data_IF_130706463920
#
_entry.id   IF_130706463920
#
_cell.length_a   1.000
_cell.length_b   1.000
_cell.length_c   1.000
_cell.angle_alpha   90.00
_cell.angle_beta   90.00
_cell.angle_gamma   90.00
#
_symmetry.space_group_name_H-M   'P 1'
#
loop_
_entity.id
_entity.type
_entity.pdbx_description
1 polymer ?
#
# COMPACT_ATOMS: atom_id res chain seq x y z
N UNK A 1 7.44 -7.38 -9.44
CA UNK A 1 6.75 -6.59 -10.07
C UNK A 1 7.13 -4.80 -9.65
N UNK A 2 7.31 -4.25 -10.58
CA UNK A 2 8.03 -2.92 -10.35
C UNK A 2 6.95 -1.60 -10.64
N UNK A 3 6.48 -0.71 -9.50
CA UNK A 3 5.46 0.07 -9.38
C UNK A 3 5.73 0.99 -10.90
N UNK A 4 7.01 1.13 -11.50
CA UNK A 4 7.32 2.03 -12.69
C UNK A 4 6.43 1.25 -13.59
N UNK A 5 6.39 0.10 -14.20
CA UNK A 5 5.77 -0.89 -14.73
C UNK A 5 4.43 -0.51 -14.96
N UNK A 6 3.68 -0.47 -14.17
CA UNK A 6 2.06 -0.90 -13.01
C UNK A 6 1.18 0.58 -13.65
N UNK A 7 1.87 1.12 -12.88
CA UNK A 7 1.65 2.74 -12.37
C UNK A 7 2.34 3.78 -13.10
N UNK A 8 2.81 4.03 -14.13
CA UNK A 8 4.41 5.02 -14.67
C UNK A 8 3.98 6.22 -14.17
N UNK A 9 2.83 6.80 -13.80
CA UNK A 9 2.46 8.28 -13.79
C UNK A 9 2.42 8.56 -12.03
N UNK A 10 1.95 7.56 -11.49
CA UNK A 10 2.24 7.66 -10.03
C UNK A 10 3.29 7.37 -9.15
N UNK A 11 4.21 6.59 -10.03
CA UNK A 11 5.99 6.79 -9.95
C UNK A 11 6.42 7.60 -9.92
N UNK A 12 6.40 8.31 -11.46
CA UNK A 12 6.50 10.07 -11.52
C UNK A 12 6.20 11.00 -10.46
N UNK A 13 4.87 11.04 -10.00
CA UNK A 13 4.15 11.79 -9.12
C UNK A 13 4.96 11.34 -7.68
N UNK A 14 4.66 10.50 -7.67
CA UNK A 14 5.71 10.29 -6.15
C UNK A 14 6.69 10.34 -5.87
N UNK A 15 7.80 10.24 -7.10
CA UNK A 15 8.71 10.71 -7.19
C UNK A 15 9.50 11.72 -6.76
N UNK A 16 8.44 12.35 -7.94
CA UNK A 16 8.69 14.38 -7.63
C UNK A 16 8.44 14.56 -5.62
N UNK A 17 7.41 13.23 -5.74
CA UNK A 17 7.23 14.19 -3.93
C UNK A 17 7.79 13.57 -3.07
N UNK A 18 9.01 12.86 -3.06
CA UNK A 18 10.05 12.33 -2.26
C UNK A 18 10.91 13.19 -2.26
N UNK A 19 11.23 13.59 -3.52
CA UNK A 19 12.37 14.66 -3.82
C UNK A 19 12.53 15.74 -3.12
N UNK A 20 11.08 16.39 -3.00
CA UNK A 20 10.75 17.48 -2.62
C UNK A 20 10.86 17.56 -0.96
N UNK A 21 10.75 16.28 -0.19
CA UNK A 21 10.25 16.08 0.99
C UNK A 21 8.96 15.91 1.66
N UNK A 22 7.74 15.97 0.20
CA UNK A 22 6.41 16.33 0.50
C UNK A 22 5.69 15.10 0.96
N UNK A 23 6.06 13.89 1.39
CA UNK A 23 5.06 12.75 1.77
C UNK A 23 4.54 13.37 2.92
N UNK A 24 3.37 13.02 2.58
CA UNK A 24 1.94 13.42 3.63
C UNK A 24 2.31 12.13 5.30
N UNK A 25 1.83 12.46 5.69
CA UNK A 25 1.83 11.08 6.87
C UNK A 25 0.40 10.27 6.97
N UNK A 26 -0.62 10.76 6.03
CA UNK A 26 -1.87 9.53 5.64
C UNK A 26 -2.12 9.96 4.10
N UNK A 27 -2.08 8.65 3.84
CA UNK A 27 -3.14 8.32 2.64
C UNK A 27 -3.63 7.09 2.35
N UNK A 28 -4.91 7.68 1.06
CA UNK A 28 -5.94 6.50 1.01
C UNK A 28 -5.82 6.16 -0.32
N UNK A 29 -5.01 4.77 -0.60
CA UNK A 29 -5.13 4.48 -1.74
C UNK A 29 -6.52 3.66 -2.50
N UNK A 30 -7.29 5.03 -3.30
CA UNK A 30 -8.60 3.70 -3.85
C UNK A 30 -7.80 3.21 -5.11
N UNK A 31 -8.33 1.48 -5.31
CA UNK A 31 -8.27 0.61 -6.27
C UNK A 31 -6.78 -0.22 -6.27
N UNK A 32 -7.16 -1.42 -6.14
CA UNK A 32 -6.05 -2.68 -5.87
C UNK A 32 -4.92 -2.32 -7.19
N UNK A 33 -4.66 -1.71 -8.03
CA UNK A 33 -4.28 -2.08 -8.79
C UNK A 33 -2.36 -1.24 -8.85
N UNK A 34 -1.94 -1.79 -8.55
CA UNK A 34 -0.40 -1.36 -7.99
C UNK A 34 -0.32 -0.25 -6.75
N UNK A 35 -1.31 -0.29 -5.78
CA UNK A 35 -1.39 0.24 -4.63
C UNK A 35 -0.98 -0.25 -3.49
N UNK A 36 -0.40 -1.65 -3.28
CA UNK A 36 0.42 -2.28 -2.33
C UNK A 36 1.62 -2.06 -2.93
N UNK A 37 2.06 -2.30 -4.06
CA UNK A 37 3.52 -2.13 -4.91
C UNK A 37 3.84 -0.77 -4.31
N UNK A 38 3.23 0.35 -4.51
CA UNK A 38 3.30 1.97 -4.33
C UNK A 38 3.64 1.83 -2.69
N UNK A 39 2.66 1.66 -1.93
CA UNK A 39 3.04 1.87 -0.86
C UNK A 39 4.75 1.09 -0.32
N UNK A 40 4.95 -0.15 -0.44
CA UNK A 40 5.58 -0.94 -0.54
C UNK A 40 7.07 -0.08 -1.20
N UNK A 41 6.96 0.46 -2.28
CA UNK A 41 7.87 0.94 -2.63
C UNK A 41 8.41 2.53 -2.19
N UNK A 42 7.09 3.38 -1.61
CA UNK A 42 7.46 4.33 -0.49
C UNK A 42 7.76 4.17 0.96
N UNK A 43 7.38 3.02 1.46
CA UNK A 43 8.11 2.26 2.67
C UNK A 43 9.67 2.01 2.61
N UNK A 44 9.90 1.78 1.34
CA UNK A 44 11.23 1.11 1.12
C UNK A 44 12.22 2.32 1.15
N UNK A 45 11.52 4.10 0.66
CA UNK A 45 11.96 5.10 0.42
C UNK A 45 12.11 6.22 1.49
N UNK A 46 11.54 5.83 2.70
CA UNK A 46 11.36 5.84 3.80
C UNK A 46 12.52 5.35 4.98
N UNK A 47 13.16 4.13 4.85
CA UNK A 47 14.00 3.26 5.53
C UNK A 47 15.48 3.12 4.68
N UNK A 48 15.24 3.60 3.44
CA UNK A 48 16.14 2.98 2.44
C UNK A 48 18.01 3.68 3.53
N UNK A 49 18.54 2.72 3.32
CA UNK A 49 20.06 3.23 4.09
C UNK A 49 20.95 3.96 2.89
N UNK A 50 20.54 4.19 1.64
CA UNK A 50 21.27 4.57 0.16
C UNK A 50 20.21 5.27 -0.66
N UNK A 51 19.70 5.87 0.08
CA UNK A 51 18.88 7.16 -1.21
C UNK A 51 19.83 7.24 -2.55
N UNK A 52 18.91 7.09 -3.92
CA UNK A 52 19.51 8.11 -4.86
C UNK A 52 18.64 9.00 -4.79
N UNK A 53 19.08 10.22 -4.93
CA UNK A 53 17.92 11.50 -5.22
C UNK A 53 16.23 11.47 -4.09
N UNK A 54 16.16 10.94 -2.90
CA UNK A 54 15.43 10.60 -2.48
C UNK A 54 14.55 9.01 -2.33
N UNK A 55 15.17 8.34 -3.16
CA UNK A 55 14.38 7.18 -3.97
C UNK A 55 15.16 5.57 -3.57
N UNK A 56 14.13 4.76 -3.27
CA UNK A 56 15.01 3.61 -2.52
C UNK A 56 15.79 3.38 -3.64
N UNK A 57 16.94 2.89 -2.95
CA UNK A 57 18.29 2.02 -3.82
C UNK A 57 17.23 0.63 -4.54
N UNK A 58 16.57 -0.03 -3.51
CA UNK A 58 15.63 -1.33 -3.67
C UNK A 58 16.92 -2.56 -3.42
N UNK A 59 18.01 -2.22 -2.79
CA UNK A 59 18.94 -3.38 -2.65
C UNK A 59 19.87 -3.19 -1.12
N UNK A 60 19.83 -2.66 -0.79
CA UNK A 60 20.36 -2.43 0.41
C UNK A 60 19.29 -3.35 1.55
N UNK A 61 20.14 -3.65 2.74
CA UNK A 61 19.20 -4.58 3.72
C UNK A 61 17.49 -4.47 4.23
N UNK A 62 17.49 -2.32 4.01
CA UNK A 62 16.10 -2.21 4.72
C UNK A 62 15.35 -2.16 3.19
N UNK A 63 15.82 -2.22 2.14
CA UNK A 63 14.90 -2.26 1.25
C UNK A 63 14.82 -3.52 0.99
N UNK A 64 15.09 -4.27 1.21
CA UNK A 64 14.88 -5.70 0.69
C UNK A 64 14.01 -6.26 2.05
N UNK A 65 14.05 -5.98 3.20
CA UNK A 65 13.26 -6.10 4.77
C UNK A 65 12.13 -5.66 4.09
N UNK A 66 11.86 -4.53 3.97
CA UNK A 66 10.65 -3.94 3.40
C UNK A 66 9.75 -4.22 2.03
N UNK A 67 10.57 -5.04 1.11
CA UNK A 67 10.07 -6.00 0.05
C UNK A 67 9.53 -7.22 0.83
N UNK A 68 10.03 -7.82 1.53
CA UNK A 68 9.71 -9.02 2.14
C UNK A 68 8.47 -8.90 2.83
N UNK A 69 8.55 -7.73 3.50
CA UNK A 69 7.30 -7.60 4.63
C UNK A 69 7.97 -7.93 6.12
N UNK A 70 9.37 -7.39 6.53
CA UNK A 70 10.18 -8.32 7.21
C UNK A 70 10.97 -7.09 8.27
N UNK A 71 10.66 -6.12 7.81
CA UNK A 71 11.70 -4.23 8.45
C UNK A 71 10.41 -4.15 9.67
N UNK A 72 10.82 -4.22 10.56
CA UNK A 72 10.47 -4.16 12.66
C UNK A 72 9.63 -2.90 12.27
N UNK A 73 10.17 -1.62 11.47
CA UNK A 73 9.37 -0.45 11.82
C UNK A 73 8.33 -0.57 10.75
N UNK A 74 7.81 -1.41 9.61
CA UNK A 74 6.66 -1.76 8.89
C UNK A 74 5.60 -2.62 8.96
N UNK A 75 4.75 -2.18 9.58
CA UNK A 75 3.37 -2.99 10.11
C UNK A 75 2.56 -3.00 9.02
N UNK A 76 1.82 -3.95 9.13
CA UNK A 76 0.62 -4.87 8.37
C UNK A 76 -0.43 -4.95 9.03
N UNK A 77 -1.81 -4.29 8.36
CA UNK A 77 -2.75 -4.89 9.03
C UNK A 77 -3.64 -5.56 8.32
N UNK A 78 -3.83 -6.76 8.30
CA UNK A 78 -4.75 -7.83 7.40
C UNK A 78 -6.34 -8.13 8.35
N UNK A 79 -7.44 -8.07 7.42
CA UNK A 79 -8.65 -8.41 8.25
C UNK A 79 -8.32 -9.74 8.55
N UNK A 80 -8.46 -10.43 10.00
CA UNK A 80 -8.96 -11.45 10.73
C UNK A 80 -10.10 -11.88 10.44
N UNK A 81 -10.24 -13.06 9.69
CA UNK A 81 -11.28 -13.28 9.23
C UNK A 81 -12.02 -12.26 7.84
N UNK A 82 -13.06 -11.88 8.25
CA UNK A 82 -13.69 -11.07 7.38
C UNK A 82 -13.86 -9.09 7.83
N UNK A 83 -13.12 -8.90 8.77
CA UNK A 83 -12.85 -7.50 9.41
C UNK A 83 -12.04 -7.12 10.19
N UNK A 84 -11.71 -6.15 10.18
CA UNK A 84 -10.46 -5.88 11.08
C UNK A 84 -10.71 -5.25 12.34
N UNK A 85 -10.35 -5.71 13.23
CA UNK A 85 -10.97 -5.68 14.56
C UNK A 85 -10.21 -4.57 15.10
N UNK A 86 -11.48 -3.82 16.43
CA UNK A 86 -10.22 -2.94 17.01
C UNK A 86 -9.17 -3.04 18.00
N UNK A 87 -8.79 -4.67 18.16
CA UNK A 87 -7.99 -4.98 18.72
C UNK A 87 -6.54 -5.07 17.98
N UNK A 88 -6.60 -5.36 16.59
CA UNK A 88 -5.37 -5.19 16.40
C UNK A 88 -4.87 -4.00 15.72
N UNK A 89 -5.99 -2.95 16.15
CA UNK A 89 -5.14 -1.24 15.53
C UNK A 89 -4.76 -1.19 16.93
N UNK A 90 -5.30 -1.10 18.04
CA UNK A 90 -4.79 -0.77 19.37
C UNK A 90 -3.54 -1.40 19.55
N UNK A 91 -3.42 -2.63 19.61
CA UNK A 91 -2.03 -3.58 19.60
C UNK A 91 -1.09 -2.20 18.88
N UNK A 92 -1.10 -1.92 17.59
CA UNK A 92 -0.25 -1.32 16.61
C UNK A 92 -0.16 0.15 17.51
N UNK A 93 -1.22 0.55 18.13
CA UNK A 93 -0.86 2.05 18.45
C UNK A 93 -0.04 1.87 20.01
N UNK A 94 -0.29 1.08 20.65
CA UNK A 94 0.87 0.79 21.29
C UNK A 94 2.05 0.51 21.74
N UNK A 95 2.38 -0.17 20.45
CA UNK A 95 3.98 -0.36 19.61
C UNK A 95 4.67 1.25 19.21
N UNK A 96 3.36 1.95 18.41
CA UNK A 96 3.88 3.18 18.08
C UNK A 96 4.60 4.16 19.12
N UNK A 97 3.94 3.92 20.53
CA UNK A 97 4.14 4.50 21.52
C UNK A 97 5.69 4.09 22.26
N UNK A 98 6.00 3.00 22.02
CA UNK A 98 6.80 2.37 21.92
C UNK A 98 8.17 2.86 21.18
N UNK A 99 9.34 3.88 20.68
CA UNK A 99 10.00 4.02 20.07
C UNK A 99 10.48 2.93 19.14
N UNK A 100 10.20 3.57 17.57
CA UNK A 100 10.59 2.52 16.40
C UNK A 100 12.43 2.13 16.84
N UNK A 101 12.48 0.59 16.67
CA UNK A 101 13.93 -0.04 17.15
C UNK A 101 14.93 0.23 16.32
N UNK A 102 14.48 0.73 14.81
CA UNK A 102 16.14 0.97 14.03
C UNK A 102 15.39 2.84 13.70
N UNK A 103 14.89 3.17 13.87
CA UNK A 103 14.19 4.91 13.66
C UNK A 103 13.31 5.27 14.67
N UNK A 104 13.13 6.68 14.80
CA UNK A 104 11.73 7.76 15.18
C UNK A 104 10.67 7.35 14.16
N UNK A 105 10.78 6.92 12.65
CA UNK A 105 9.61 6.91 11.93
C UNK A 105 9.25 5.46 11.51
N UNK A 106 7.76 5.39 11.62
CA UNK A 106 6.97 4.04 11.30
C UNK A 106 6.22 4.46 10.37
N UNK A 107 6.26 2.73 9.68
CA UNK A 107 5.02 2.79 8.46
C UNK A 107 3.57 1.66 8.83
N UNK A 108 2.48 2.29 8.90
CA UNK A 108 1.59 1.30 8.64
C UNK A 108 0.48 1.33 7.93
N UNK A 109 0.67 0.19 6.86
CA UNK A 109 0.06 -0.46 5.63
C UNK A 109 -1.10 -1.09 5.93
N UNK A 110 -2.26 -0.90 5.85
CA UNK A 110 -3.95 -1.39 5.58
C UNK A 110 -4.17 -2.11 5.10
N UNK A 111 -3.98 -3.23 4.30
CA UNK A 111 -4.90 -3.58 3.65
C UNK A 111 -6.49 -4.03 3.86
N UNK A 112 -7.28 -3.76 2.55
CA UNK A 112 -9.00 -4.01 2.75
C UNK A 112 -9.20 -2.99 3.82
N UNK A 113 -8.83 -1.59 3.59
CA UNK A 113 -9.17 -1.21 4.72
C UNK A 113 -10.84 -0.34 4.87
N UNK A 114 -11.32 -0.75 3.90
CA UNK A 114 -13.17 -0.76 3.86
C UNK A 114 -13.80 -2.15 4.56
N UNK A 115 -12.97 -3.70 5.16
CA UNK A 115 -13.30 -3.96 6.22
C UNK A 115 -13.29 -3.72 7.58
N UNK A 116 -12.10 -2.42 8.18
CA UNK A 116 -12.01 -1.89 9.06
C UNK A 116 -13.75 -1.51 10.00
N UNK A 117 -14.00 -2.42 10.90
CA UNK A 117 -14.97 -1.97 11.97
C UNK A 117 -15.12 -0.34 12.77
N UNK A 118 -15.82 0.65 12.68
CA UNK A 118 -16.17 1.77 12.92
C UNK A 118 -14.96 2.12 14.00
N UNK A 119 -14.98 0.86 15.24
CA UNK A 119 -14.13 1.72 16.16
C UNK A 119 -12.70 1.14 16.02
N UNK A 120 -12.33 0.57 15.33
CA UNK A 120 -10.95 0.57 14.75
C UNK A 120 -10.58 1.69 13.85
N UNK A 121 -11.42 2.22 12.94
CA UNK A 121 -11.35 3.28 12.56
C UNK A 121 -11.10 4.82 13.31
N UNK A 122 -12.01 4.35 14.37
CA UNK A 122 -11.72 5.66 15.04
C UNK A 122 -10.42 5.55 16.09
N UNK A 123 -10.37 4.19 16.36
CA UNK A 123 -8.92 4.52 16.86
C UNK A 123 -7.46 4.75 16.30
N UNK A 124 -7.85 4.48 15.16
CA UNK A 124 -6.92 5.05 13.73
C UNK A 124 -6.43 6.44 13.93
N UNK A 125 -7.68 6.88 13.60
CA UNK A 125 -7.96 8.68 13.66
C UNK A 125 -7.22 9.36 14.67
N UNK A 126 -6.89 8.63 15.71
CA UNK A 126 -6.60 9.34 17.13
C UNK A 126 -4.59 9.12 16.70
N UNK A 127 -4.25 7.95 16.00
CA UNK A 127 -2.98 8.14 16.17
C UNK A 127 -2.30 8.83 14.83
N UNK A 128 -3.43 8.98 14.01
CA UNK A 128 -3.36 9.87 12.56
C UNK A 128 -3.26 11.78 12.69
N UNK A 129 -3.90 12.21 14.11
CA UNK A 129 -4.18 13.63 14.55
C UNK A 129 -3.28 13.91 14.94
N UNK A 130 -2.97 12.85 16.44
CA UNK A 130 -1.71 13.23 17.14
C UNK A 130 -0.73 12.16 17.24
N UNK A 131 -0.27 12.03 16.13
CA UNK A 131 1.05 11.00 15.91
C UNK A 131 2.34 11.32 17.08
N UNK A 132 2.53 10.01 18.48
CA UNK A 132 3.54 10.54 19.11
C UNK A 132 4.83 10.12 18.59
N UNK A 133 5.03 9.74 17.29
CA UNK A 133 6.07 9.46 16.55
C UNK A 133 5.54 9.64 15.23
N UNK A 134 7.04 10.15 14.35
CA UNK A 134 6.73 10.13 12.73
C UNK A 134 6.13 9.02 11.77
N UNK A 135 5.23 8.66 12.03
CA UNK A 135 4.39 7.99 11.70
C UNK A 135 3.81 8.04 9.76
N UNK A 136 3.75 7.11 8.77
CA UNK A 136 2.77 7.33 7.68
C UNK A 136 2.18 6.58 7.53
N UNK A 137 1.13 6.73 6.90
CA UNK A 137 -0.28 5.58 7.33
C UNK A 137 -0.19 5.52 5.74
N UNK A 138 -0.91 4.42 5.26
CA UNK A 138 -1.47 3.73 3.77
C UNK A 138 -2.56 3.44 3.88
N UNK A 139 -3.55 3.60 3.54
CA UNK A 139 -4.87 2.82 3.81
C UNK A 139 -4.79 2.12 2.57
N UNK A 140 -5.15 1.22 2.11
CA UNK A 140 -5.68 0.61 0.70
C UNK A 140 -6.73 -0.35 0.89
N UNK A 141 -7.33 0.42 -0.45
CA UNK A 141 -9.01 -0.35 -0.28
C UNK A 141 -9.56 -0.11 -2.14
N UNK A 142 -10.43 -1.59 -2.37
CA UNK A 142 -10.74 -1.72 -3.33
C UNK A 142 -11.83 -1.09 -3.64
N UNK A 143 -12.97 -0.62 -2.30
CA UNK A 143 -14.35 0.28 -2.33
C UNK A 143 -14.65 1.43 -1.43
N UNK A 144 -13.90 2.49 -1.85
CA UNK A 144 -13.57 3.88 -1.51
C UNK A 144 -15.03 4.23 -0.78
N UNK A 145 -16.15 4.09 -1.30
CA UNK A 145 -17.13 4.24 -0.99
C UNK A 145 -17.65 3.38 1.01
N UNK A 146 -17.29 2.55 0.63
CA UNK A 146 -17.11 1.75 2.62
C UNK A 146 -15.63 2.69 3.71
N UNK A 147 -14.90 3.30 2.79
CA UNK A 147 -14.36 4.09 3.56
C UNK A 147 -14.98 5.67 4.67
N UNK A 148 -15.25 5.53 5.87
CA UNK A 148 -16.11 5.98 6.97
C UNK A 148 -14.75 7.95 5.99
N UNK A 149 -16.52 8.61 6.38
CA UNK A 149 -15.92 10.22 5.73
C UNK A 149 -15.11 10.85 6.80
N UNK A 150 -15.06 10.55 7.89
CA UNK A 150 -13.74 11.09 8.63
C UNK A 150 -12.41 10.54 8.77
N UNK A 151 -12.58 9.24 8.00
CA UNK A 151 -10.80 8.81 7.43
C UNK A 151 -10.66 9.70 6.22
N UNK A 152 -11.49 9.48 5.17
CA UNK A 152 -11.15 10.50 4.06
C UNK A 152 -10.89 11.92 4.23
N UNK A 153 -11.33 12.70 5.11
CA UNK A 153 -10.99 14.20 5.35
C UNK A 153 -9.75 14.35 5.96
N UNK A 154 -9.06 13.12 6.44
CA UNK A 154 -7.78 13.46 6.48
C UNK A 154 -6.69 12.52 6.28
N UNK A 155 -6.87 11.94 4.82
CA UNK A 155 -6.09 11.46 4.12
C UNK A 155 -5.82 12.07 2.71
N UNK A 156 -4.81 12.27 2.47
CA UNK A 156 -4.29 12.38 0.35
C UNK A 156 -5.18 10.82 -0.10
N UNK A 157 -6.16 11.24 -0.77
CA UNK A 157 -6.76 10.21 -1.38
C UNK A 157 -6.11 10.23 -2.89
N UNK A 158 -5.85 8.93 -3.22
CA UNK A 158 -4.74 8.60 -4.67
C UNK A 158 -5.56 7.21 -5.38
N UNK A 159 -6.16 7.73 -6.51
CA UNK A 159 -7.14 7.12 -7.13
C UNK A 159 -5.82 6.21 -8.19
N UNK A 160 -5.69 4.49 -8.08
CA UNK A 160 -5.40 3.50 -8.89
C UNK A 160 -6.09 3.05 -9.85
N UNK A 161 -5.95 3.74 -11.21
CA UNK A 161 -6.56 3.42 -12.10
C UNK A 161 -6.22 2.32 -12.56
N UNK A 162 -6.90 1.09 -13.35
CA UNK A 162 -6.86 -0.10 -13.72
C UNK A 162 -5.79 -0.13 -15.15
N UNK A 163 -4.29 -0.62 -15.29
CA UNK A 163 -3.57 -0.58 -16.48
C UNK A 163 -4.00 -1.57 -17.38
N UNK A 164 -5.42 -1.90 -18.24
CA UNK A 164 -5.78 -2.99 -18.95
C UNK A 164 -4.45 -3.51 -19.85
N UNK A 165 -3.28 -2.65 -20.01
CA UNK A 165 -2.74 -3.01 -21.81
C UNK A 165 -1.50 -3.87 -20.48
N UNK A 166 -1.09 -3.25 -19.48
CA UNK A 166 0.02 -3.80 -18.38
C UNK A 166 -0.65 -5.29 -18.12
N UNK A 167 -2.04 -5.32 -17.73
CA UNK A 167 -2.19 -6.79 -17.10
C UNK A 167 -2.31 -8.05 -18.57
N UNK A 168 -2.68 -7.52 -19.18
CA UNK A 168 -2.60 -8.49 -20.80
C UNK A 168 -1.12 -9.05 -21.44
N UNK A 169 -0.52 -7.76 -20.77
CA UNK A 169 1.05 -7.90 -21.27
C UNK A 169 1.53 -8.99 -20.22
N UNK A 170 1.14 -8.89 -19.00
CA UNK A 170 1.71 -9.91 -18.01
C UNK A 170 0.83 -10.72 -17.87
N UNK A 171 -0.36 -11.40 -18.40
CA UNK A 171 -0.77 -12.07 -18.68
C UNK A 171 -0.24 -13.37 -19.66
N UNK A 172 -0.07 -12.91 -21.00
CA UNK A 172 0.57 -13.17 -22.35
C UNK A 172 1.92 -13.78 -21.61
N UNK A 173 2.98 -12.89 -21.05
CA UNK A 173 4.33 -13.12 -20.46
C UNK A 173 3.93 -14.70 -19.51
N UNK A 174 3.17 -14.69 -18.57
CA UNK A 174 2.48 -16.01 -18.05
C UNK A 174 1.71 -17.02 -18.58
N UNK A 175 1.86 -17.03 -20.34
CA UNK A 175 1.69 -17.81 -20.97
C UNK A 175 0.73 -18.00 -21.61
N UNK A 176 -0.56 -17.12 -20.87
CA UNK A 176 -2.00 -17.14 -21.53
C UNK A 176 -2.20 -16.58 -22.67
N UNK A 177 -3.27 -17.26 -23.47
CA UNK A 177 -3.43 -17.12 -24.56
C UNK A 177 -3.58 -15.34 -24.93
N UNK A 178 -3.65 -14.96 -25.71
CA UNK A 178 -3.85 -13.56 -26.13
C UNK A 178 -5.42 -13.13 -25.91
N UNK A 179 -6.10 -13.55 -26.73
CA UNK A 179 -6.97 -13.59 -26.71
C UNK A 179 -7.49 -14.12 -25.18
N UNK A 180 -7.65 -14.44 -24.14
CA UNK A 180 -7.77 -15.05 -23.10
C UNK A 180 -7.41 -13.76 -21.82
N UNK A 181 -6.32 -13.35 -22.60
CA UNK A 181 -5.31 -12.36 -21.63
C UNK A 181 -6.16 -11.24 -22.08
N UNK A 182 -6.37 -10.51 -23.12
CA UNK A 182 -7.66 -9.57 -23.37
C UNK A 182 -8.77 -9.44 -22.57
N UNK A 183 -9.78 -11.01 -22.49
CA UNK A 183 -10.96 -10.86 -21.88
C UNK A 183 -10.38 -10.51 -20.16
N UNK A 184 -9.44 -11.74 -19.64
CA UNK A 184 -9.23 -11.29 -18.21
C UNK A 184 -8.76 -10.07 -17.85
N UNK A 185 -7.98 -9.26 -18.77
CA UNK A 185 -7.54 -8.32 -18.60
C UNK A 185 -8.74 -7.26 -18.33
N UNK A 186 -9.81 -7.33 -18.83
CA UNK A 186 -10.84 -6.45 -19.26
C UNK A 186 -12.05 -6.98 -17.57
N UNK A 187 -12.17 -8.03 -17.11
CA UNK A 187 -12.55 -8.10 -16.02
C UNK A 187 -12.20 -8.65 -14.81
N UNK A 188 -10.60 -8.56 -14.24
CA UNK A 188 -9.94 -8.87 -13.50
C UNK A 188 -9.30 -6.85 -12.61
N UNK A 189 -9.51 -7.01 -11.79
CA UNK A 189 -8.92 -5.33 -11.13
C UNK A 189 -7.14 -6.25 -10.23
N UNK A 190 -6.79 -7.47 -10.57
CA UNK A 190 -6.16 -7.54 -10.06
C UNK A 190 -5.12 -8.56 -10.87
N UNK A 191 -3.36 -8.57 -10.86
CA UNK A 191 -2.73 -9.89 -11.28
C UNK A 191 -3.02 -10.96 -10.43
N UNK A 192 -3.28 -11.33 -9.67
CA UNK A 192 -3.26 -11.83 -8.44
C UNK A 192 -4.76 -12.45 -9.00
N UNK A 193 -5.50 -12.01 -8.98
CA UNK A 193 -7.12 -12.92 -9.09
C UNK A 193 -6.93 -13.02 -10.45
N UNK A 194 -6.29 -12.46 -11.69
CA UNK A 194 -6.43 -13.06 -12.70
C UNK A 194 -5.62 -14.09 -12.93
N UNK A 195 -4.65 -14.34 -11.95
CA UNK A 195 -3.65 -16.08 -12.53
C UNK A 195 -4.51 -16.71 -11.54
N UNK A 196 -5.48 -16.22 -10.37
CA UNK A 196 -6.32 -17.62 -9.85
C UNK A 196 -7.55 -17.79 -10.81
N UNK A 197 -7.91 -16.86 -11.87
CA UNK A 197 -8.98 -17.71 -12.46
C UNK A 197 -8.29 -18.67 -13.63
N UNK A 198 -6.55 -18.28 -14.45
CA UNK A 198 -6.19 -18.91 -15.17
C UNK A 198 -6.18 -20.41 -14.66
N UNK A 199 -5.85 -21.25 -13.31
CA UNK A 199 -5.58 -21.88 -12.94
C UNK A 199 -6.65 -23.11 -12.77
N UNK A 200 -8.12 -22.35 -12.74
CA UNK A 200 -9.36 -23.25 -12.40
C UNK A 200 -9.97 -23.38 -13.89
N UNK A 201 -8.89 -23.01 -14.60
CA UNK A 201 -10.11 -23.57 -16.53
C UNK A 201 -8.84 -24.26 -16.98
#
# INVERSE_FOLDING_TARGET
MEIKDIQPQLYKQFSTILQHGKLSHAYLFSGGFGSFELATWLSQALFCENPENALPCGHCRSCRLVAQQEFTDLHIVEPDGQTIKTAQIRELTQVFNESGYEGNQQVLLIKEAEKMHPNAANALLKSIEEPETEIVVFLLTDNENMILQTIKSRTQIINFPKNVQYLQDFLEKNGILKTQAELLAEICNSTDKSLELTKQS
#
